data_IF_416670517996
#
_entry.id   IF_416670517996
#
_cell.length_a   1.000
_cell.length_b   1.000
_cell.length_c   1.000
_cell.angle_alpha   90.00
_cell.angle_beta   90.00
_cell.angle_gamma   90.00
#
_symmetry.space_group_name_H-M   'P 1'
#
loop_
_entity.id
_entity.type
_entity.pdbx_description
1 polymer ?
#
# COMPACT_ATOMS: atom_id res chain seq x y z
N UNK A 1 -44.57 -21.27 1.28
CA UNK A 1 -43.87 -20.44 2.16
C UNK A 1 -42.77 -21.66 2.38
N UNK A 2 -41.81 -21.91 1.50
CA UNK A 2 -40.45 -22.00 2.16
C UNK A 2 -39.68 -21.53 2.78
N UNK A 3 -38.81 -21.38 3.75
CA UNK A 3 -37.48 -20.57 4.32
C UNK A 3 -36.12 -21.31 3.50
N UNK A 4 -35.21 -20.55 2.99
CA UNK A 4 -34.00 -20.96 2.40
C UNK A 4 -33.43 -20.99 3.59
N UNK A 5 -32.64 -21.88 4.10
CA UNK A 5 -31.47 -21.61 5.28
C UNK A 5 -29.94 -21.52 4.30
N UNK A 6 -29.24 -20.65 4.60
CA UNK A 6 -28.02 -20.56 4.02
C UNK A 6 -26.75 -21.84 4.68
N UNK A 7 -26.29 -22.54 3.81
CA UNK A 7 -25.51 -23.39 4.29
C UNK A 7 -24.03 -22.73 4.64
N UNK A 8 -23.53 -23.01 5.62
CA UNK A 8 -22.02 -22.62 5.82
C UNK A 8 -21.31 -23.60 5.25
N UNK A 9 -20.14 -23.63 4.73
CA UNK A 9 -19.37 -24.39 3.86
C UNK A 9 -18.24 -24.56 4.67
N UNK A 10 -18.49 -25.65 6.10
CA UNK A 10 -16.69 -26.06 6.77
C UNK A 10 -16.33 -26.57 5.51
N UNK A 11 -14.64 -26.36 5.62
CA UNK A 11 -13.91 -27.12 4.91
C UNK A 11 -12.64 -27.47 5.62
N UNK A 12 -12.44 -29.02 6.10
CA UNK A 12 -11.82 -29.39 6.92
C UNK A 12 -10.44 -29.52 6.16
N UNK A 13 -9.37 -28.88 7.35
CA UNK A 13 -8.20 -28.86 6.52
C UNK A 13 -6.98 -30.61 7.30
N UNK A 14 -7.11 -31.56 6.48
CA UNK A 14 -6.31 -32.46 6.41
C UNK A 14 -5.06 -32.09 6.45
N UNK A 15 -4.30 -32.53 7.78
CA UNK A 15 -2.91 -32.49 8.20
C UNK A 15 -2.38 -33.82 7.45
N UNK A 16 -0.98 -33.36 6.89
CA UNK A 16 -0.52 -34.65 6.75
C UNK A 16 1.38 -34.03 6.97
N UNK A 17 1.39 -34.61 7.66
CA UNK A 17 2.84 -34.53 9.13
C UNK A 17 3.73 -36.08 7.69
N UNK A 18 4.84 -35.62 7.09
CA UNK A 18 5.56 -36.53 6.72
C UNK A 18 7.40 -36.21 7.83
N UNK A 19 6.83 -37.37 8.59
CA UNK A 19 8.69 -37.47 8.99
C UNK A 19 9.90 -37.86 7.78
N UNK A 20 10.89 -37.25 7.81
CA UNK A 20 12.34 -37.50 7.20
C UNK A 20 13.00 -37.81 8.00
N UNK A 21 13.68 -38.95 7.69
CA UNK A 21 14.97 -39.49 8.55
C UNK A 21 16.29 -38.51 8.60
N UNK A 22 16.83 -38.09 9.69
CA UNK A 22 18.06 -37.76 9.65
C UNK A 22 19.47 -38.53 9.41
N UNK A 23 20.15 -38.26 8.03
CA UNK A 23 21.25 -39.44 8.03
C UNK A 23 22.12 -38.04 8.32
N UNK A 24 23.54 -38.59 9.14
CA UNK A 24 24.79 -38.55 9.70
C UNK A 24 25.31 -38.53 8.42
N UNK A 25 26.38 -37.81 8.38
CA UNK A 25 27.90 -37.76 7.38
C UNK A 25 29.17 -37.87 7.87
N UNK A 26 29.99 -38.48 8.09
CA UNK A 26 31.14 -38.47 9.10
C UNK A 26 32.37 -37.42 8.39
N UNK A 27 32.65 -36.87 9.43
CA UNK A 27 33.81 -35.31 9.64
C UNK A 27 34.98 -36.65 9.46
N UNK A 28 35.47 -36.06 8.44
CA UNK A 28 37.21 -35.90 8.13
C UNK A 28 37.85 -34.88 8.44
N UNK A 29 39.09 -35.78 8.93
CA UNK A 29 40.17 -34.48 9.26
C UNK A 29 41.16 -33.92 9.09
N UNK A 30 41.85 -32.59 8.99
CA UNK A 30 42.64 -31.68 9.22
C UNK A 30 43.67 -32.33 8.62
N UNK A 31 44.45 -31.70 7.29
CA UNK A 31 45.81 -31.24 7.89
C UNK A 31 46.53 -29.91 8.03
N UNK A 32 47.11 -29.68 9.22
CA UNK A 32 47.68 -28.54 9.37
C UNK A 32 48.82 -28.12 8.47
N UNK A 33 48.43 -26.40 7.95
CA UNK A 33 49.30 -25.89 6.73
C UNK A 33 49.56 -24.24 7.12
N UNK A 34 50.67 -24.13 7.43
CA UNK A 34 51.97 -23.26 8.24
C UNK A 34 51.59 -21.85 8.23
N UNK A 35 51.65 -21.02 9.00
CA UNK A 35 51.95 -19.54 8.91
C UNK A 35 52.83 -19.56 7.60
N UNK A 36 52.48 -18.15 7.42
CA UNK A 36 53.48 -17.32 6.67
C UNK A 36 53.56 -15.88 7.84
N UNK A 37 54.80 -15.31 8.23
CA UNK A 37 55.20 -14.14 8.63
C UNK A 37 54.47 -12.62 7.81
N UNK A 38 54.64 -12.21 8.71
CA UNK A 38 53.71 -10.44 8.80
C UNK A 38 54.39 -9.37 7.58
N UNK A 39 53.73 -9.20 6.59
CA UNK A 39 54.09 -8.28 5.70
C UNK A 39 54.06 -6.87 6.49
N UNK A 40 55.27 -6.08 6.22
CA UNK A 40 55.24 -4.72 6.55
C UNK A 40 53.68 -3.85 6.16
N UNK A 41 53.50 -3.07 7.04
CA UNK A 41 52.39 -1.74 6.77
C UNK A 41 52.40 -1.18 5.81
N UNK A 42 51.39 -0.91 4.94
CA UNK A 42 51.41 -0.05 3.47
C UNK A 42 50.12 0.88 4.18
N UNK A 43 50.02 1.78 4.91
CA UNK A 43 49.17 2.47 5.58
C UNK A 43 49.39 3.82 4.36
N UNK A 44 48.95 3.69 3.02
CA UNK A 44 48.89 4.82 2.26
C UNK A 44 47.40 5.08 2.02
N UNK A 45 47.28 6.20 2.64
CA UNK A 45 46.37 7.32 2.43
C UNK A 45 45.05 6.38 1.49
N UNK A 46 44.26 5.71 1.35
CA UNK A 46 42.74 5.78 1.11
C UNK A 46 42.10 6.93 1.50
N UNK A 47 42.11 7.76 0.78
CA UNK A 47 41.04 8.91 0.34
C UNK A 47 39.77 8.12 0.29
N UNK A 48 38.58 8.14 1.03
CA UNK A 48 37.40 7.29 0.67
C UNK A 48 37.22 8.26 -0.53
N UNK A 49 36.70 7.31 -1.41
CA UNK A 49 36.44 7.93 -2.51
C UNK A 49 34.45 9.06 -1.84
N UNK A 50 34.73 10.02 -2.94
CA UNK A 50 33.72 10.87 -2.04
C UNK A 50 32.22 10.72 -1.62
N UNK A 51 31.62 10.80 -0.89
CA UNK A 51 30.33 10.21 -0.66
C UNK A 51 29.50 10.88 -1.16
N UNK A 52 28.79 9.87 -2.53
CA UNK A 52 28.21 10.11 -3.27
C UNK A 52 27.10 11.14 -2.68
N UNK A 53 26.37 12.17 -2.87
CA UNK A 53 25.34 12.86 -2.23
C UNK A 53 24.33 12.23 -2.19
N UNK A 54 24.43 11.56 -0.60
CA UNK A 54 22.82 10.61 -0.79
C UNK A 54 21.85 11.90 -0.60
N UNK A 55 20.87 12.16 -1.23
CA UNK A 55 19.91 12.96 -1.33
C UNK A 55 19.63 12.95 0.05
N UNK A 56 19.02 14.03 0.71
CA UNK A 56 18.67 14.09 2.05
C UNK A 56 17.01 13.00 2.33
N UNK A 57 18.02 12.13 3.09
CA UNK A 57 16.36 11.16 3.26
C UNK A 57 15.40 12.28 4.03
N UNK A 58 14.40 11.34 3.66
CA UNK A 58 13.06 12.29 3.86
C UNK A 58 12.39 11.30 5.27
N UNK A 59 11.54 12.42 6.10
CA UNK A 59 10.93 11.38 7.65
C UNK A 59 9.46 11.96 6.85
N UNK A 60 8.63 11.47 7.70
CA UNK A 60 7.15 11.27 7.84
C UNK A 60 6.72 13.01 7.72
N UNK A 61 7.17 14.05 8.04
CA UNK A 61 6.70 15.13 8.53
C UNK A 61 7.31 15.99 6.92
N UNK A 62 8.15 15.55 6.33
CA UNK A 62 8.63 16.10 4.97
C UNK A 62 7.35 15.82 4.46
N UNK A 63 7.04 14.62 4.10
CA UNK A 63 6.22 14.00 2.87
C UNK A 63 4.56 14.17 3.08
N UNK A 64 4.24 14.73 4.78
CA UNK A 64 3.58 15.09 4.99
C UNK A 64 2.88 16.18 4.49
N UNK A 65 4.02 17.39 4.42
CA UNK A 65 3.79 18.49 4.38
C UNK A 65 3.83 18.95 2.70
N UNK A 66 4.45 18.09 1.94
CA UNK A 66 4.25 17.93 1.12
C UNK A 66 2.94 17.70 -0.05
N UNK A 67 2.35 16.65 0.77
CA UNK A 67 0.94 15.97 0.43
C UNK A 67 0.14 17.18 0.82
N UNK A 68 0.14 17.71 1.94
CA UNK A 68 -0.96 18.95 2.24
C UNK A 68 -1.39 20.08 1.05
N UNK A 69 -2.12 19.70 0.59
CA UNK A 69 -3.39 20.76 -0.48
C UNK A 69 -4.67 21.55 0.42
N UNK A 70 -4.66 22.90 0.15
CA UNK A 70 -5.67 22.77 0.57
C UNK A 70 -7.17 22.65 -0.64
N UNK A 71 -8.73 22.15 -0.07
CA UNK A 71 -9.65 22.05 -0.79
C UNK A 71 -9.78 23.46 -1.95
N UNK A 72 -10.35 23.12 -2.80
CA UNK A 72 -10.65 21.87 -3.65
C UNK A 72 -9.77 21.49 -4.55
N UNK A 73 -9.87 19.95 -4.50
CA UNK A 73 -8.75 18.74 -5.16
C UNK A 73 -9.25 17.91 -5.99
N UNK A 74 -9.00 17.49 -6.46
CA UNK A 74 -9.08 16.62 -7.83
C UNK A 74 -7.70 15.30 -8.05
N UNK A 75 -7.73 14.71 -8.41
CA UNK A 75 -6.77 13.25 -8.56
C UNK A 75 -7.44 12.08 -8.99
N UNK A 76 -7.09 12.00 -10.72
CA UNK A 76 -7.42 10.49 -11.36
C UNK A 76 -6.71 9.27 -10.58
N UNK A 77 -7.60 8.69 -10.76
CA UNK A 77 -7.17 7.25 -10.23
C UNK A 77 -6.67 6.01 -11.47
N UNK A 78 -6.03 4.99 -11.08
CA UNK A 78 -6.59 3.64 -11.74
C UNK A 78 -6.19 2.20 -10.40
N UNK A 79 -7.42 1.65 -10.54
CA UNK A 79 -7.09 1.18 -9.57
C UNK A 79 -7.31 -0.89 -10.40
N UNK A 80 -6.34 -1.83 -9.57
CA UNK A 80 -6.16 -2.71 -9.99
C UNK A 80 -6.91 -3.86 -9.18
N UNK A 81 -8.15 -4.10 -9.38
CA UNK A 81 -9.06 -5.20 -8.39
C UNK A 81 -8.86 -6.83 -8.42
N UNK A 82 -8.31 -7.42 -7.75
CA UNK A 82 -8.16 -8.83 -7.88
C UNK A 82 -9.44 -9.77 -7.19
N UNK A 83 -10.44 -10.32 -7.89
CA UNK A 83 -11.04 -11.15 -7.01
C UNK A 83 -11.30 -12.71 -7.89
N UNK A 84 -10.93 -13.52 -6.73
CA UNK A 84 -11.23 -15.28 -7.25
C UNK A 84 -12.50 -15.69 -8.05
N UNK A 85 -13.80 -14.91 -8.25
CA UNK A 85 -14.51 -15.05 -9.19
C UNK A 85 -14.25 -13.93 -10.48
N UNK A 86 -13.32 -13.50 -10.45
CA UNK A 86 -12.92 -12.68 -11.60
C UNK A 86 -11.80 -13.38 -12.73
N UNK A 87 -12.37 -13.72 -13.96
CA UNK A 87 -11.20 -14.23 -14.76
C UNK A 87 -10.09 -13.61 -15.35
N UNK A 88 -10.18 -12.17 -14.98
CA UNK A 88 -8.83 -10.98 -15.49
C UNK A 88 -9.14 -10.29 -14.51
N UNK A 89 -8.32 -9.56 -13.71
CA UNK A 89 -8.14 -8.12 -12.97
C UNK A 89 -9.02 -6.97 -13.75
N UNK A 90 -10.23 -6.54 -12.59
CA UNK A 90 -10.91 -5.59 -12.84
C UNK A 90 -9.91 -4.24 -13.14
N UNK A 91 -9.79 -3.66 -13.79
CA UNK A 91 -9.13 -2.08 -13.84
C UNK A 91 -10.61 -1.09 -13.65
N UNK A 92 -10.15 -0.31 -12.57
CA UNK A 92 -11.40 0.26 -12.36
C UNK A 92 -10.68 1.98 -12.29
N UNK A 93 -11.37 2.79 -12.95
CA UNK A 93 -10.78 4.12 -12.92
C UNK A 93 -12.16 5.63 -12.74
N UNK A 94 -11.15 6.39 -12.77
CA UNK A 94 -12.07 7.29 -11.97
C UNK A 94 -11.12 8.52 -11.43
N UNK A 95 -11.94 9.36 -10.40
CA UNK A 95 -11.43 10.56 -9.48
C UNK A 95 -11.73 10.13 -8.42
N UNK A 96 -10.60 10.80 -7.66
CA UNK A 96 -11.04 11.32 -6.12
C UNK A 96 -10.95 12.52 -6.01
N UNK A 97 -12.17 13.45 -5.45
CA UNK A 97 -12.29 14.78 -5.32
C UNK A 97 -12.41 15.37 -4.07
N UNK A 98 -11.79 16.12 -3.17
CA UNK A 98 -12.03 16.78 -2.13
C UNK A 98 -12.69 17.93 -2.15
N UNK A 99 -13.54 18.38 -2.40
CA UNK A 99 -14.48 19.71 -2.29
C UNK A 99 -14.21 20.88 -1.20
N UNK A 100 -14.33 20.21 0.20
CA UNK A 100 -14.24 21.09 1.18
C UNK A 100 -12.89 20.01 2.18
N UNK A 101 -13.11 20.48 3.49
CA UNK A 101 -11.75 19.55 3.88
C UNK A 101 -12.50 18.41 4.81
N UNK A 102 -13.92 18.20 5.02
CA UNK A 102 -14.60 17.28 5.51
C UNK A 102 -15.18 16.29 4.96
N UNK A 103 -15.30 16.46 3.54
CA UNK A 103 -15.35 15.89 2.40
C UNK A 103 -14.80 14.79 1.32
N UNK A 104 -14.95 13.65 1.22
CA UNK A 104 -13.77 12.94 0.40
C UNK A 104 -14.76 12.27 -0.93
N UNK A 105 -14.89 12.46 -2.52
CA UNK A 105 -15.74 11.83 -2.91
C UNK A 105 -14.85 11.09 -3.99
N UNK A 106 -15.22 9.85 -4.09
CA UNK A 106 -14.45 9.09 -4.93
C UNK A 106 -15.08 8.37 -6.58
N UNK A 107 -15.12 8.59 -7.25
CA UNK A 107 -16.25 8.76 -8.28
C UNK A 107 -15.21 7.55 -9.40
N UNK A 108 -16.03 6.79 -9.39
CA UNK A 108 -15.57 5.54 -10.57
C UNK A 108 -16.68 5.73 -11.60
N UNK A 109 -15.38 6.34 -12.98
CA UNK A 109 -15.79 5.87 -14.04
C UNK A 109 -15.93 5.16 -15.43
N UNK A 110 -15.35 4.34 -15.19
CA UNK A 110 -14.89 2.73 -15.67
C UNK A 110 -14.62 1.74 -14.61
N UNK A 111 -15.32 0.31 -14.88
CA UNK A 111 -16.27 -0.22 -16.16
C UNK A 111 -17.62 0.60 -15.98
N UNK A 112 -18.14 1.05 -14.82
CA UNK A 112 -19.07 1.20 -14.07
C UNK A 112 -19.59 3.09 -13.78
N UNK A 113 -20.55 3.57 -13.84
CA UNK A 113 -20.80 4.47 -13.24
C UNK A 113 -21.00 4.67 -11.71
N UNK A 114 -19.92 5.15 -10.54
CA UNK A 114 -20.79 5.02 -9.16
C UNK A 114 -19.84 6.27 -8.41
N UNK A 115 -20.42 6.78 -7.65
CA UNK A 115 -20.09 7.79 -6.57
C UNK A 115 -20.15 7.17 -5.06
N UNK A 116 -18.93 7.46 -4.40
CA UNK A 116 -18.99 7.24 -3.14
C UNK A 116 -18.48 8.40 -2.47
N UNK A 117 -19.51 9.56 -1.70
CA UNK A 117 -18.90 10.36 -0.75
C UNK A 117 -19.04 9.72 0.72
N UNK A 118 -18.11 10.38 1.01
CA UNK A 118 -17.53 9.62 2.51
C UNK A 118 -17.58 11.49 3.23
N UNK A 119 -18.27 11.54 4.15
CA UNK A 119 -18.69 12.63 5.07
C UNK A 119 -19.01 12.13 5.99
N UNK A 120 -19.01 12.76 7.62
CA UNK A 120 -19.11 12.61 8.80
C UNK A 120 -19.27 11.38 9.74
N UNK A 121 -18.55 10.85 8.94
CA UNK A 121 -18.65 8.83 9.31
C UNK A 121 -19.15 8.21 8.91
N UNK A 122 -19.83 8.49 7.77
CA UNK A 122 -20.62 7.45 6.76
C UNK A 122 -19.98 7.89 5.10
N UNK A 123 -20.86 6.79 4.70
CA UNK A 123 -20.46 6.69 3.36
C UNK A 123 -21.48 6.69 2.13
N UNK A 124 -22.22 7.72 1.61
CA UNK A 124 -23.19 7.52 0.90
C UNK A 124 -22.87 6.73 -0.94
N UNK A 125 -22.78 5.51 -1.14
CA UNK A 125 -22.88 4.97 -2.52
C UNK A 125 -24.53 5.13 -2.89
N UNK A 126 -23.85 5.84 -4.21
CA UNK A 126 -24.63 6.22 -5.90
C UNK A 126 -23.79 5.21 -6.86
N UNK A 127 -25.09 4.52 -7.49
CA UNK A 127 -24.39 4.14 -8.62
C UNK A 127 -25.80 3.81 -9.60
N UNK A 128 -25.78 4.36 -10.92
CA UNK A 128 -26.73 4.32 -12.17
C UNK A 128 -28.20 3.52 -11.77
N UNK A 129 -28.74 3.76 -11.87
CA UNK A 129 -30.18 2.49 -11.76
C UNK A 129 -30.29 2.56 -10.31
N UNK A 130 -29.84 2.38 -9.50
CA UNK A 130 -30.07 1.95 -8.27
C UNK A 130 -30.50 2.71 -7.20
N UNK A 131 -30.83 3.20 -5.95
CA UNK A 131 -31.05 4.00 -4.95
C UNK A 131 -29.87 3.97 -4.26
N UNK A 132 -29.61 5.33 -3.81
CA UNK A 132 -28.23 5.30 -3.02
C UNK A 132 -28.53 4.52 -1.35
N UNK A 133 -27.59 4.19 -1.25
CA UNK A 133 -27.12 3.38 0.09
C UNK A 133 -25.96 4.03 0.95
N UNK A 134 -26.42 4.21 2.09
CA UNK A 134 -25.50 4.85 2.92
C UNK A 134 -25.32 3.93 4.14
N UNK A 135 -23.78 3.83 4.20
CA UNK A 135 -23.36 2.53 5.24
C UNK A 135 -22.09 3.66 6.12
N UNK A 136 -22.33 3.50 7.60
CA UNK A 136 -21.56 3.89 8.28
C UNK A 136 -20.61 2.97 8.49
N UNK A 137 -19.18 4.23 8.31
CA UNK A 137 -17.92 3.94 8.02
C UNK A 137 -17.40 2.75 9.65
N UNK A 138 -18.47 3.56 10.85
CA UNK A 138 -17.78 2.06 12.07
C UNK A 138 -18.11 0.95 12.01
N UNK A 139 -18.94 0.22 11.07
CA UNK A 139 -19.24 -1.05 10.08
C UNK A 139 -18.26 -1.41 9.10
N UNK A 140 -17.84 -0.66 8.46
CA UNK A 140 -16.80 -1.07 7.57
C UNK A 140 -15.17 -0.51 7.88
N UNK A 141 -14.84 -1.25 8.44
CA UNK A 141 -12.91 -0.58 9.31
C UNK A 141 -12.35 -0.07 7.93
N UNK A 142 -12.01 -0.88 6.54
CA UNK A 142 -11.81 -0.94 5.61
C UNK A 142 -11.99 0.61 4.66
N UNK A 143 -13.21 1.06 4.73
CA UNK A 143 -13.57 2.49 4.36
C UNK A 143 -13.43 3.47 5.50
N UNK A 144 -13.41 3.16 6.64
CA UNK A 144 -12.72 3.96 8.09
C UNK A 144 -11.34 4.45 7.69
N UNK A 145 -10.19 3.21 7.67
CA UNK A 145 -8.99 3.40 7.36
C UNK A 145 -8.97 4.26 6.10
N UNK A 146 -9.31 4.34 5.35
CA UNK A 146 -9.11 5.00 3.89
C UNK A 146 -9.56 6.12 4.18
N UNK A 147 -10.55 6.63 4.75
CA UNK A 147 -11.15 8.07 4.78
C UNK A 147 -10.19 8.87 5.74
N UNK A 148 -9.93 7.87 7.10
CA UNK A 148 -9.00 8.25 8.39
C UNK A 148 -7.52 9.03 7.74
N UNK A 149 -7.29 7.97 6.93
CA UNK A 149 -5.58 8.32 6.30
C UNK A 149 -5.68 9.14 4.96
N UNK A 150 -6.42 9.59 3.99
CA UNK A 150 -7.16 10.55 2.90
C UNK A 150 -6.84 11.78 3.89
N UNK A 151 -7.53 11.71 4.87
CA UNK A 151 -8.19 13.00 5.33
C UNK A 151 -7.03 13.85 6.14
N UNK A 152 -6.39 13.04 7.09
CA UNK A 152 -4.94 13.12 7.92
C UNK A 152 -3.77 13.29 6.57
N UNK A 153 -3.71 12.37 5.84
CA UNK A 153 -2.74 12.66 4.54
C UNK A 153 -2.62 14.02 4.01
N UNK A 154 -3.77 14.31 3.77
CA UNK A 154 -4.23 15.29 2.97
C UNK A 154 -4.56 16.76 3.99
N UNK A 155 -4.49 17.10 4.67
CA UNK A 155 -4.54 17.68 5.85
C UNK A 155 -3.24 18.23 6.56
N UNK A 156 -2.50 17.28 6.71
CA UNK A 156 -0.55 17.04 7.14
C UNK A 156 -0.98 16.89 8.46
N UNK A 157 -2.19 16.11 9.11
CA UNK A 157 -2.16 15.95 10.45
C UNK A 157 -1.83 14.65 11.12
N UNK A 158 -0.34 14.81 10.96
CA UNK A 158 0.35 13.77 11.59
C UNK A 158 -0.15 13.04 12.78
N UNK A 159 -0.02 13.86 13.89
CA UNK A 159 -1.18 13.38 15.27
C UNK A 159 -2.02 12.76 14.83
N UNK A 160 -3.03 13.23 14.22
CA UNK A 160 -4.11 12.11 14.06
C UNK A 160 -4.12 10.70 12.85
N UNK A 161 -3.33 11.08 11.65
CA UNK A 161 -2.61 9.90 11.52
C UNK A 161 -1.75 8.62 12.65
N UNK A 162 -1.01 9.22 13.50
CA UNK A 162 -0.54 8.39 13.98
C UNK A 162 -1.31 7.70 15.61
N UNK A 163 -2.90 8.26 15.74
CA UNK A 163 -4.16 8.04 16.62
C UNK A 163 -4.32 6.39 16.28
N UNK A 164 -4.01 6.17 14.95
CA UNK A 164 -4.58 4.78 13.74
C UNK A 164 -3.31 3.72 13.19
N UNK A 165 -2.15 4.73 13.21
CA UNK A 165 -1.00 4.02 12.17
C UNK A 165 0.17 4.03 13.19
N UNK A 166 0.83 3.13 13.30
CA UNK A 166 2.58 3.41 13.37
C UNK A 166 2.83 3.60 11.80
N UNK A 167 3.88 5.35 11.85
CA UNK A 167 4.20 5.96 10.42
C UNK A 167 5.55 5.51 10.33
N UNK A 168 6.32 5.05 9.06
CA UNK A 168 7.31 4.36 8.75
C UNK A 168 8.11 5.51 7.51
N UNK A 169 9.03 6.04 7.42
CA UNK A 169 9.06 6.93 6.57
C UNK A 169 10.60 6.42 5.28
N UNK A 170 10.52 6.19 4.10
CA UNK A 170 11.99 5.85 3.90
C UNK A 170 12.33 7.24 2.10
N UNK A 171 13.15 7.01 2.18
CA UNK A 171 13.52 7.30 0.61
C UNK A 171 14.47 8.54 0.14
N UNK A 172 14.52 9.22 -0.55
CA UNK A 172 14.51 10.72 -0.82
C UNK A 172 13.30 11.38 -1.84
N UNK A 173 13.31 13.17 -1.54
CA UNK A 173 12.41 13.14 -2.10
C UNK A 173 12.07 12.99 -3.96
N UNK A 174 12.48 12.01 -5.04
CA UNK A 174 12.70 11.35 -5.54
C UNK A 174 12.02 10.50 -5.78
N UNK A 175 11.88 9.60 -4.72
CA UNK A 175 11.27 8.74 -4.46
C UNK A 175 11.22 8.32 -3.23
N UNK A 176 10.08 8.61 -2.52
CA UNK A 176 10.22 8.84 -1.05
C UNK A 176 8.55 7.49 -0.91
N UNK A 177 8.46 6.72 -0.08
CA UNK A 177 8.11 5.86 0.76
C UNK A 177 7.11 6.28 1.93
N UNK A 178 6.08 6.22 2.33
CA UNK A 178 5.29 6.58 3.69
C UNK A 178 4.70 5.02 3.95
N UNK A 179 5.35 4.35 4.92
CA UNK A 179 4.52 2.82 5.33
C UNK A 179 4.05 3.17 6.36
N UNK A 180 2.15 2.99 5.86
CA UNK A 180 1.28 3.18 7.53
C UNK A 180 0.96 1.74 8.02
N UNK A 181 1.22 0.99 8.97
CA UNK A 181 0.90 0.12 9.83
C UNK A 181 -0.03 0.25 10.87
N UNK A 182 -1.42 0.03 11.04
CA UNK A 182 -2.57 -0.40 11.21
C UNK A 182 -2.88 -0.24 12.88
N UNK A 183 -3.28 0.26 13.58
CA UNK A 183 -2.93 0.32 15.42
C UNK A 183 -4.16 -0.15 16.10
N UNK A 184 -4.89 0.13 15.68
CA UNK A 184 -6.31 -0.86 16.00
C UNK A 184 -6.48 -2.38 15.65
N UNK A 185 -6.84 -3.16 16.24
CA UNK A 185 -6.89 -4.36 16.20
C UNK A 185 -7.70 -5.38 15.30
N UNK A 186 -8.99 -4.42 14.75
CA UNK A 186 -9.97 -5.20 14.27
C UNK A 186 -9.43 -4.41 12.64
N UNK A 187 -8.87 -3.67 12.04
CA UNK A 187 -7.93 -2.79 11.22
C UNK A 187 -6.89 -4.00 10.83
N UNK A 188 -6.23 -3.94 11.96
CA UNK A 188 -5.33 -5.29 11.45
C UNK A 188 -5.26 -6.63 11.34
N UNK A 189 -6.13 -7.16 11.51
CA UNK A 189 -6.49 -8.65 11.08
C UNK A 189 -7.14 -8.47 9.58
N UNK A 190 -7.27 -7.55 9.15
CA UNK A 190 -7.71 -7.14 7.35
C UNK A 190 -6.38 -6.64 7.03
N UNK A 191 -5.76 -6.06 7.66
CA UNK A 191 -4.89 -4.94 7.09
C UNK A 191 -3.58 -5.19 7.28
N UNK A 192 -2.50 -5.21 6.48
CA UNK A 192 -1.55 -5.47 7.19
C UNK A 192 -0.75 -4.10 7.08
N UNK A 193 -0.67 -3.19 5.78
CA UNK A 193 -0.15 -2.06 5.74
C UNK A 193 -0.81 -1.34 4.45
N UNK A 194 -0.72 -0.02 4.71
CA UNK A 194 -0.71 0.44 3.47
C UNK A 194 0.61 1.42 3.44
N UNK A 195 0.45 1.04 2.21
CA UNK A 195 2.35 2.08 1.72
C UNK A 195 1.76 3.02 0.66
N UNK A 196 2.18 4.15 0.96
CA UNK A 196 2.36 5.20 -0.15
C UNK A 196 3.72 5.23 -0.77
N UNK A 197 3.70 5.64 -2.14
CA UNK A 197 4.84 5.84 -2.60
C UNK A 197 4.74 7.49 -3.47
N UNK A 198 5.53 8.23 -3.47
CA UNK A 198 5.48 9.13 -4.42
C UNK A 198 6.59 9.63 -4.80
N UNK A 199 7.08 11.52 -5.17
CA UNK A 199 8.39 11.66 -5.70
C UNK A 199 7.94 12.89 -5.54
N UNK A 200 8.85 14.11 -4.63
CA UNK A 200 8.62 15.60 -4.41
C UNK A 200 7.21 15.62 -3.73
N UNK A 201 6.60 16.33 -4.33
CA UNK A 201 4.96 16.48 -3.74
C UNK A 201 3.60 16.01 -3.99
N UNK A 202 4.11 15.02 -5.45
CA UNK A 202 3.07 14.13 -5.66
C UNK A 202 2.84 12.86 -5.36
N UNK A 203 1.81 12.38 -4.40
CA UNK A 203 1.42 10.84 -4.05
C UNK A 203 0.83 10.22 -5.53
N UNK A 204 1.80 9.20 -5.96
CA UNK A 204 1.72 8.27 -7.23
C UNK A 204 1.16 7.00 -7.05
N UNK A 205 1.10 5.96 -5.87
CA UNK A 205 0.70 5.03 -5.92
C UNK A 205 0.49 5.57 -3.88
N UNK A 206 -0.72 4.35 -3.73
CA UNK A 206 -1.32 3.56 -2.73
C UNK A 206 -1.16 2.20 -3.07
N UNK A 207 -0.62 1.22 -2.41
CA UNK A 207 -0.70 0.14 -2.09
C UNK A 207 -1.34 -0.42 -0.84
N UNK A 208 -2.82 -1.04 -0.57
CA UNK A 208 -2.91 -1.79 0.57
C UNK A 208 -2.71 -2.95 0.41
N UNK A 209 -2.10 -3.23 1.18
CA UNK A 209 -1.44 -4.88 1.55
C UNK A 209 -2.70 -5.61 2.85
N UNK A 210 -3.52 -6.51 2.05
CA UNK A 210 -4.42 -7.07 3.04
C UNK A 210 -3.64 -8.10 4.23
N UNK A 211 -3.80 -8.84 5.26
CA UNK A 211 -3.22 -9.76 5.69
C UNK A 211 -3.49 -11.19 5.36
N UNK A 212 -4.48 -11.22 4.19
CA UNK A 212 -4.59 -12.32 3.18
C UNK A 212 -4.77 -11.72 1.75
N UNK A 213 -4.50 -12.82 0.91
CA UNK A 213 -4.82 -12.03 -0.57
C UNK A 213 -3.21 -11.43 -1.01
N UNK A 214 -3.88 -10.83 -2.20
CA UNK A 214 -2.65 -9.94 -2.98
C UNK A 214 -2.73 -8.53 -2.60
N UNK A 215 -2.04 -7.53 -3.16
CA UNK A 215 -1.69 -6.69 -2.56
C UNK A 215 -2.52 -5.54 -3.49
N UNK A 216 -3.38 -4.48 -3.23
CA UNK A 216 -4.25 -4.08 -4.31
C UNK A 216 -3.81 -2.39 -4.25
N UNK A 217 -3.25 -2.28 -5.87
CA UNK A 217 -2.57 -0.72 -5.90
C UNK A 217 -3.26 -0.03 -6.59
N UNK A 218 -3.10 1.50 -6.19
CA UNK A 218 -4.12 2.22 -6.97
C UNK A 218 -3.24 3.14 -7.35
N UNK A 219 -3.20 3.41 -8.52
CA UNK A 219 -2.06 4.87 -9.21
C UNK A 219 -2.56 5.58 -9.10
N UNK A 220 -2.12 7.20 -9.18
CA UNK A 220 -2.77 8.05 -9.00
C UNK A 220 -2.45 9.31 -9.94
N UNK A 221 -2.36 10.42 -10.11
CA UNK A 221 -2.00 11.77 -10.68
C UNK A 221 -1.01 11.34 -12.16
N UNK A 222 -0.26 11.26 -12.03
CA UNK A 222 0.72 11.65 -13.06
C UNK A 222 0.94 10.07 -13.52
N UNK A 223 0.79 9.03 -12.28
CA UNK A 223 0.66 7.42 -12.69
C UNK A 223 0.06 7.02 -13.03
N UNK A 224 -1.82 7.37 -13.12
CA UNK A 224 -2.42 6.82 -13.40
C UNK A 224 -2.73 7.36 -15.33
N UNK A 225 -2.24 8.54 -15.08
CA UNK A 225 -2.22 8.61 -16.84
C UNK A 225 -1.48 7.66 -17.63
N UNK A 226 -1.78 6.94 -18.47
CA UNK A 226 -1.37 5.43 -19.67
C UNK A 226 -1.26 4.41 -18.39
N UNK A 227 -2.22 4.55 -17.35
CA UNK A 227 -2.61 3.16 -16.82
C UNK A 227 -3.88 2.25 -17.03
N UNK A 228 -4.39 2.89 -18.11
CA UNK A 228 -5.67 2.47 -18.58
C UNK A 228 -5.33 1.22 -18.95
N UNK A 229 -4.27 0.58 -19.58
CA UNK A 229 -3.62 -0.30 -20.06
C UNK A 229 -3.15 -1.96 -19.10
N UNK A 230 -3.60 -1.21 -17.96
CA UNK A 230 -2.93 -2.12 -16.97
C UNK A 230 -3.66 -3.68 -17.17
N UNK A 231 -2.74 -4.76 -17.57
CA UNK A 231 -3.36 -6.31 -17.35
C UNK A 231 -2.74 -7.30 -16.61
N UNK A 232 -2.08 -6.79 -15.63
CA UNK A 232 -1.94 -8.23 -14.70
C UNK A 232 -1.69 -6.85 -12.68
N UNK A 233 -1.32 -7.65 -12.25
CA UNK A 233 -0.62 -7.54 -10.76
C UNK A 233 0.24 -6.93 -10.41
N UNK A 234 1.71 -7.64 -11.31
CA UNK A 234 2.92 -7.71 -11.15
C UNK A 234 3.11 -6.24 -12.37
N UNK A 235 2.68 -5.66 -13.52
CA UNK A 235 2.12 -4.20 -13.85
C UNK A 235 1.81 -3.59 -13.35
N UNK A 236 1.26 -3.51 -12.41
CA UNK A 236 0.31 -2.13 -11.73
C UNK A 236 1.23 -2.06 -10.47
N UNK A 237 1.84 -3.47 -9.52
CA UNK A 237 2.98 -2.95 -8.89
C UNK A 237 4.29 -2.27 -9.19
N UNK A 238 4.83 -3.14 -10.43
CA UNK A 238 6.08 -2.09 -11.18
C UNK A 238 5.58 -0.72 -11.61
N UNK A 239 4.53 -0.30 -11.81
CA UNK A 239 3.87 1.03 -12.45
C UNK A 239 3.63 1.79 -10.71
N UNK A 240 3.82 1.18 -9.45
CA UNK A 240 3.59 1.99 -8.28
C UNK A 240 5.18 2.52 -8.13
N UNK A 241 6.03 1.35 -8.05
CA UNK A 241 7.56 1.40 -8.09
C UNK A 241 8.23 2.13 -9.07
N UNK A 242 7.96 2.15 -10.61
CA UNK A 242 9.01 2.37 -11.73
C UNK A 242 8.05 4.18 -11.52
N UNK A 243 8.73 5.10 -11.00
CA UNK A 243 8.46 6.68 -11.39
C UNK A 243 9.54 6.89 -12.36
N UNK A 244 8.83 6.97 -14.03
CA UNK A 244 9.53 7.32 -14.49
C UNK A 244 10.16 8.59 -14.64
N UNK A 245 11.21 9.06 -14.73
CA UNK A 245 11.84 10.53 -15.08
C UNK A 245 11.24 11.23 -15.83
#
# INVERSE_FOLDING_TARGET
MRRLRPHACLLLATLWLTLLPASAAPQTAEPAQARPAPRADQSRDRVPPPTAARGREVDADWILHRLTRPPPQSTPFVELRLSATLRRPLVVSGEYRRPDADTLVREVREPYAETTTIRGGDAVIARAGRAPRTVSLARVPELAALQGSFGALLSGDRTLLETHYAIEADGVPADWTLTLTPRDARTATRIAAVVLRGRDDELRCIETRPRQGDPQPTLLAGAAQGASALESLDAALRACRDVPR
#
